data_IF_343323839747
#
_entry.id   IF_343323839747
#
_cell.length_a   1.000
_cell.length_b   1.000
_cell.length_c   1.000
_cell.angle_alpha   90.00
_cell.angle_beta   90.00
_cell.angle_gamma   90.00
#
_symmetry.space_group_name_H-M   'P 1'
#
loop_
_entity.id
_entity.type
_entity.pdbx_description
1 polymer ?
#
# COMPACT_ATOMS: atom_id res chain seq x y z
N UNK A 1 -23.34 -17.75 -46.47
CA UNK A 1 -22.56 -17.74 -45.01
C UNK A 1 -21.41 -17.98 -45.01
N UNK A 2 -20.51 -17.44 -44.68
CA UNK A 2 -19.78 -16.31 -44.31
C UNK A 2 -18.44 -16.22 -43.51
N UNK A 3 -17.78 -15.38 -44.30
CA UNK A 3 -16.26 -15.23 -44.09
C UNK A 3 -15.82 -14.72 -42.89
N UNK A 4 -16.22 -15.23 -42.01
CA UNK A 4 -16.19 -14.93 -40.37
C UNK A 4 -14.19 -15.19 -40.05
N UNK A 5 -13.52 -14.14 -40.06
CA UNK A 5 -12.10 -14.42 -39.48
C UNK A 5 -11.94 -15.65 -38.05
N UNK A 6 -11.00 -16.50 -38.37
CA UNK A 6 -10.65 -17.38 -37.17
C UNK A 6 -10.79 -16.46 -35.83
N UNK A 7 -10.96 -17.05 -34.90
CA UNK A 7 -10.75 -16.36 -33.05
C UNK A 7 -9.43 -16.70 -33.32
N UNK A 8 -8.84 -16.13 -32.37
CA UNK A 8 -7.51 -16.40 -32.11
C UNK A 8 -7.55 -15.92 -29.95
N UNK A 9 -6.27 -17.03 -29.69
CA UNK A 9 -6.49 -16.68 -28.33
C UNK A 9 -5.55 -15.63 -27.73
N UNK A 10 -5.55 -14.60 -27.43
CA UNK A 10 -4.88 -13.81 -26.69
C UNK A 10 -4.11 -13.86 -25.53
N UNK A 11 -2.44 -13.69 -25.35
CA UNK A 11 -2.15 -13.97 -24.04
C UNK A 11 -0.97 -12.35 -24.01
N UNK A 12 -1.34 -11.85 -22.92
CA UNK A 12 -0.50 -10.25 -23.11
C UNK A 12 0.85 -11.11 -22.80
N UNK A 13 1.92 -10.21 -23.32
CA UNK A 13 3.05 -10.34 -22.57
C UNK A 13 3.52 -9.25 -21.62
N UNK A 14 4.75 -8.96 -21.17
CA UNK A 14 5.37 -7.39 -20.73
C UNK A 14 5.73 -7.11 -22.05
N UNK A 15 6.26 -6.19 -22.52
CA UNK A 15 6.38 -5.41 -23.24
C UNK A 15 8.19 -5.59 -23.45
N UNK A 16 8.72 -5.41 -22.37
CA UNK A 16 10.19 -6.07 -22.54
C UNK A 16 10.04 -7.46 -21.97
N UNK A 17 11.53 -8.15 -22.06
CA UNK A 17 12.27 -9.79 -21.45
C UNK A 17 13.69 -9.32 -21.27
N UNK A 18 14.14 -10.11 -20.47
CA UNK A 18 15.43 -9.99 -19.58
C UNK A 18 16.36 -9.85 -21.18
N UNK A 19 17.28 -8.53 -21.39
CA UNK A 19 17.96 -8.37 -22.50
C UNK A 19 17.54 -7.36 -23.38
N UNK A 20 16.26 -7.20 -23.07
CA UNK A 20 15.79 -5.52 -23.82
C UNK A 20 16.06 -4.18 -22.80
N UNK A 21 15.68 -3.00 -23.60
CA UNK A 21 16.12 -1.83 -22.76
C UNK A 21 14.47 -1.36 -22.60
N UNK A 22 14.47 -0.63 -21.04
CA UNK A 22 13.61 -0.40 -20.44
C UNK A 22 12.70 0.78 -21.19
N UNK A 23 11.62 0.42 -21.77
CA UNK A 23 10.73 1.59 -22.61
C UNK A 23 9.58 1.75 -22.11
N UNK A 24 9.11 2.98 -20.82
CA UNK A 24 8.11 3.32 -20.04
C UNK A 24 7.32 4.46 -21.26
N UNK A 25 7.68 4.53 -22.26
CA UNK A 25 6.99 5.88 -23.04
C UNK A 25 5.79 5.57 -23.17
N UNK A 26 5.07 4.51 -23.12
CA UNK A 26 3.80 4.40 -23.26
C UNK A 26 2.92 4.58 -22.17
N UNK A 27 3.72 4.92 -20.61
CA UNK A 27 2.87 5.33 -19.59
C UNK A 27 2.65 6.84 -19.50
N UNK A 28 1.81 7.30 -19.73
CA UNK A 28 1.46 9.08 -19.57
C UNK A 28 1.55 8.95 -18.08
N UNK A 29 2.31 9.93 -18.27
CA UNK A 29 2.87 10.62 -16.72
C UNK A 29 2.48 11.83 -17.12
N UNK A 30 1.63 12.93 -16.50
CA UNK A 30 1.12 14.27 -16.74
C UNK A 30 2.20 14.65 -16.11
N UNK A 31 2.17 16.52 -15.96
CA UNK A 31 2.91 17.59 -15.86
C UNK A 31 2.45 17.64 -14.14
N UNK A 32 3.55 17.69 -13.45
CA UNK A 32 3.40 17.79 -12.03
C UNK A 32 2.41 19.21 -11.82
N UNK A 33 1.36 19.11 -10.62
CA UNK A 33 0.30 20.07 -10.97
C UNK A 33 -0.80 20.33 -11.65
N UNK A 34 -0.74 19.74 -12.81
CA UNK A 34 -1.80 20.00 -13.99
C UNK A 34 -3.35 19.45 -13.19
N UNK A 35 -3.51 18.07 -12.55
CA UNK A 35 -4.22 17.37 -11.81
C UNK A 35 -4.96 18.27 -10.59
N UNK A 36 -5.92 18.21 -10.47
CA UNK A 36 -7.35 19.06 -10.29
C UNK A 36 -7.00 18.54 -8.44
N UNK A 37 -7.47 18.96 -7.77
CA UNK A 37 -7.87 18.85 -5.98
C UNK A 37 -9.35 18.74 -6.51
N UNK A 38 -10.14 17.77 -6.16
CA UNK A 38 -11.87 17.74 -5.92
C UNK A 38 -11.76 18.12 -4.45
N UNK A 39 -13.03 18.35 -4.09
CA UNK A 39 -13.52 18.40 -2.82
C UNK A 39 -13.63 17.36 -2.14
N UNK A 40 -13.85 16.96 -0.98
CA UNK A 40 -13.73 16.09 0.08
C UNK A 40 -15.17 15.28 -0.46
N UNK A 41 -16.16 16.02 -0.99
CA UNK A 41 -17.45 15.78 -0.84
C UNK A 41 -17.78 15.67 -2.33
N UNK A 42 -17.28 15.69 -3.00
CA UNK A 42 -17.27 15.48 -4.81
C UNK A 42 -17.87 14.27 -5.35
N UNK A 43 -18.80 14.26 -6.00
CA UNK A 43 -19.36 12.84 -6.38
C UNK A 43 -18.13 12.19 -7.11
N UNK A 44 -18.57 10.52 -7.24
CA UNK A 44 -17.76 9.79 -7.69
C UNK A 44 -17.63 10.14 -9.35
N UNK A 45 -18.78 9.85 -10.03
CA UNK A 45 -18.91 10.63 -11.15
C UNK A 45 -18.45 12.12 -11.61
N UNK A 46 -18.56 12.38 -10.99
CA UNK A 46 -17.31 13.76 -11.35
C UNK A 46 -15.66 13.64 -11.34
N UNK A 47 -15.54 12.46 -10.72
CA UNK A 47 -14.13 12.37 -10.66
C UNK A 47 -13.49 11.38 -11.71
N UNK A 48 -14.29 10.71 -12.36
CA UNK A 48 -14.04 9.69 -13.55
C UNK A 48 -12.38 9.81 -13.98
N UNK A 49 -12.08 10.78 -14.49
CA UNK A 49 -10.88 11.63 -15.14
C UNK A 49 -10.00 11.14 -14.12
N UNK A 50 -10.15 11.58 -12.80
CA UNK A 50 -8.84 11.57 -12.09
C UNK A 50 -8.58 9.88 -12.04
N UNK A 51 -9.18 8.64 -12.24
CA UNK A 51 -8.54 7.39 -12.46
C UNK A 51 -8.13 7.06 -13.63
N UNK A 52 -7.76 7.83 -14.69
CA UNK A 52 -7.10 7.85 -15.96
C UNK A 52 -6.09 8.76 -16.19
N UNK A 53 -5.74 9.22 -14.23
CA UNK A 53 -4.65 10.47 -14.55
C UNK A 53 -3.66 9.80 -13.24
N UNK A 54 -2.40 10.66 -13.08
CA UNK A 54 -1.46 10.66 -11.84
C UNK A 54 -1.48 12.19 -11.13
N UNK A 55 -1.73 11.55 -9.69
CA UNK A 55 -1.71 13.17 -8.91
C UNK A 55 0.19 13.46 -8.90
N UNK A 56 0.48 14.52 -9.11
CA UNK A 56 1.92 14.55 -8.96
C UNK A 56 1.89 15.75 -8.07
N UNK A 57 2.66 15.94 -7.40
CA UNK A 57 3.11 17.64 -6.79
C UNK A 57 4.35 18.03 -6.84
N UNK A 58 5.40 17.02 -6.84
CA UNK A 58 6.89 17.62 -7.54
C UNK A 58 6.95 17.68 -8.77
N UNK A 59 7.80 18.73 -9.57
CA UNK A 59 8.51 18.71 -10.80
C UNK A 59 9.33 17.99 -10.63
N UNK A 60 10.28 18.03 -12.33
CA UNK A 60 11.33 17.35 -12.14
C UNK A 60 12.77 17.94 -11.55
N UNK A 61 12.61 19.01 -11.34
CA UNK A 61 13.71 20.01 -10.64
C UNK A 61 13.27 20.38 -8.55
N UNK A 62 12.17 19.18 -8.46
CA UNK A 62 11.91 18.89 -7.12
C UNK A 62 11.34 20.13 -6.44
N UNK A 63 10.41 20.70 -6.94
CA UNK A 63 9.27 21.88 -6.42
C UNK A 63 7.91 21.49 -6.56
N UNK A 64 7.15 21.50 -5.41
CA UNK A 64 6.02 21.66 -5.02
C UNK A 64 5.03 22.24 -6.00
N UNK A 65 4.54 21.85 -7.10
CA UNK A 65 3.36 22.81 -7.80
C UNK A 65 1.99 21.95 -8.05
N UNK A 66 1.00 23.18 -8.15
CA UNK A 66 -0.32 22.81 -8.47
C UNK A 66 -1.48 22.79 -6.94
N UNK A 67 -2.37 22.16 -7.18
CA UNK A 67 -3.33 22.51 -6.02
C UNK A 67 -3.16 21.52 -5.00
N UNK A 68 -2.48 20.86 -5.02
CA UNK A 68 -2.19 19.45 -4.06
C UNK A 68 -0.50 19.97 -3.30
N UNK A 69 -0.31 21.03 -3.77
CA UNK A 69 1.25 21.50 -2.95
C UNK A 69 0.57 22.12 -1.72
N UNK A 70 1.58 22.40 -0.92
CA UNK A 70 1.94 23.20 0.33
C UNK A 70 1.22 23.00 1.56
N UNK A 71 0.65 21.10 1.53
CA UNK A 71 -0.26 20.92 3.02
C UNK A 71 0.93 20.21 3.52
N UNK A 72 2.00 20.13 3.75
CA UNK A 72 3.54 19.49 4.44
C UNK A 72 4.37 20.73 5.02
N UNK A 73 4.80 20.86 6.48
CA UNK A 73 6.11 21.51 6.55
C UNK A 73 7.41 21.27 5.96
N UNK A 74 8.23 21.57 5.98
CA UNK A 74 9.69 21.23 6.27
C UNK A 74 9.66 19.80 7.48
N UNK A 75 9.54 20.01 8.67
CA UNK A 75 9.99 19.02 9.82
C UNK A 75 8.98 18.00 9.23
N UNK A 76 7.95 18.28 8.72
CA UNK A 76 6.94 16.57 8.84
C UNK A 76 7.66 16.05 7.15
N UNK A 77 8.09 16.27 6.09
CA UNK A 77 8.81 16.24 5.18
C UNK A 77 9.80 15.70 5.50
N UNK A 78 11.02 16.09 6.27
CA UNK A 78 11.96 15.61 6.96
C UNK A 78 12.22 14.55 7.80
N UNK A 79 10.86 13.82 8.80
CA UNK A 79 10.32 13.18 9.41
C UNK A 79 9.94 11.86 8.44
N UNK A 80 9.27 12.38 7.33
CA UNK A 80 8.69 11.20 6.30
C UNK A 80 9.93 10.13 5.82
N UNK A 81 11.07 11.52 5.50
CA UNK A 81 12.20 11.02 4.97
C UNK A 81 12.92 9.85 5.96
N UNK A 82 13.03 9.95 7.27
CA UNK A 82 13.34 9.43 7.50
C UNK A 82 13.05 8.00 7.94
N UNK A 83 11.64 8.13 7.77
CA UNK A 83 10.46 7.01 8.15
C UNK A 83 11.39 6.32 6.54
N UNK A 84 11.10 6.58 5.49
CA UNK A 84 12.00 5.34 4.29
C UNK A 84 12.93 5.62 4.11
N UNK A 85 13.94 6.06 4.85
CA UNK A 85 15.22 5.68 4.96
C UNK A 85 15.73 4.65 5.99
N UNK A 86 15.14 5.13 7.10
CA UNK A 86 14.77 4.00 8.04
C UNK A 86 14.21 2.44 7.49
N UNK A 87 13.45 2.40 6.47
CA UNK A 87 12.39 1.15 6.29
C UNK A 87 13.51 0.30 5.31
N UNK A 88 14.19 1.16 4.51
CA UNK A 88 15.07 0.84 3.25
C UNK A 88 17.00 0.47 3.66
N UNK A 89 16.99 1.19 5.07
CA UNK A 89 18.14 0.42 5.56
C UNK A 89 17.75 -0.83 6.13
N UNK A 90 16.45 -0.87 6.95
CA UNK A 90 15.70 -2.23 7.72
C UNK A 90 16.30 -3.33 6.70
N UNK A 91 15.01 -2.82 5.53
CA UNK A 91 14.93 -4.04 4.49
C UNK A 91 16.72 -4.59 4.15
N UNK A 92 17.88 -3.59 3.74
CA UNK A 92 18.88 -4.30 3.01
C UNK A 92 19.22 -4.84 4.17
N UNK A 93 19.34 -4.56 5.69
CA UNK A 93 19.82 -5.43 6.80
C UNK A 93 19.19 -6.82 6.86
N UNK A 94 17.76 -6.80 6.66
CA UNK A 94 17.20 -7.83 7.28
C UNK A 94 17.46 -9.33 5.48
N UNK A 95 17.64 -8.61 4.15
CA UNK A 95 17.91 -9.42 3.22
C UNK A 95 19.27 -9.92 3.26
N UNK A 96 20.42 -9.10 3.82
CA UNK A 96 21.69 -9.66 4.31
C UNK A 96 21.80 -10.57 4.97
N UNK A 97 20.58 -11.27 6.55
CA UNK A 97 20.51 -11.55 7.55
C UNK A 97 19.96 -12.73 6.90
N UNK A 98 19.31 -12.71 5.96
CA UNK A 98 18.19 -13.82 5.12
C UNK A 98 19.41 -14.64 4.21
N UNK A 99 19.97 -14.37 3.64
CA UNK A 99 21.47 -14.70 2.67
C UNK A 99 22.35 -15.29 3.93
N UNK A 100 22.60 -14.70 4.61
CA UNK A 100 23.38 -15.48 5.61
C UNK A 100 22.51 -16.78 6.69
N UNK A 101 21.80 -16.91 6.42
CA UNK A 101 20.92 -18.09 6.42
C UNK A 101 20.20 -18.11 7.84
N UNK A 102 20.38 -16.43 8.53
CA UNK A 102 20.28 -16.26 10.04
C UNK A 102 18.46 -16.57 10.22
N UNK A 103 17.58 -15.84 9.13
CA UNK A 103 16.49 -16.35 9.02
C UNK A 103 15.66 -16.51 7.46
N UNK A 104 15.13 -17.60 7.99
CA UNK A 104 14.25 -18.18 6.61
C UNK A 104 13.64 -17.25 5.70
N UNK A 105 12.60 -16.15 5.80
CA UNK A 105 12.34 -15.33 4.78
C UNK A 105 12.38 -14.09 5.16
N UNK A 106 12.28 -13.30 3.48
CA UNK A 106 12.35 -11.92 3.76
C UNK A 106 11.83 -11.43 2.46
N UNK A 107 10.67 -10.01 2.60
CA UNK A 107 10.55 -9.55 1.70
C UNK A 107 10.88 -7.86 1.93
N UNK A 108 11.39 -7.52 0.52
CA UNK A 108 11.75 -5.87 0.08
C UNK A 108 10.85 -4.56 0.20
N UNK A 109 10.61 -3.67 0.40
CA UNK A 109 10.04 -2.56 0.01
C UNK A 109 10.59 -1.66 -0.67
N UNK A 110 11.43 -2.09 -1.23
CA UNK A 110 12.31 -0.35 -2.04
C UNK A 110 11.61 -0.60 -3.32
N UNK A 111 11.19 1.19 -2.97
CA UNK A 111 10.69 2.22 -4.48
C UNK A 111 9.37 2.17 -3.72
N UNK A 112 8.75 1.74 -2.91
CA UNK A 112 7.36 1.74 -2.22
C UNK A 112 7.31 2.35 -0.70
N UNK A 113 8.27 2.30 -0.42
CA UNK A 113 8.70 2.93 1.37
C UNK A 113 8.01 4.36 1.04
N UNK A 114 7.85 5.23 0.37
CA UNK A 114 6.98 6.65 0.68
C UNK A 114 5.65 5.81 0.37
N UNK A 115 4.90 5.30 0.50
CA UNK A 115 3.49 4.95 -0.12
C UNK A 115 3.02 4.54 1.56
N UNK A 116 3.47 3.68 2.21
CA UNK A 116 3.09 2.85 3.28
C UNK A 116 3.49 3.97 4.64
N UNK A 117 4.89 4.64 4.28
CA UNK A 117 5.15 5.79 5.48
C UNK A 117 4.63 7.00 5.57
N UNK A 118 4.26 7.65 3.85
CA UNK A 118 3.81 8.45 4.38
C UNK A 118 1.90 8.62 4.85
N UNK A 119 1.47 7.29 4.10
CA UNK A 119 -0.04 6.98 4.52
C UNK A 119 -0.10 6.71 5.50
N UNK A 120 0.47 6.42 6.61
CA UNK A 120 -0.05 6.22 8.41
C UNK A 120 0.28 7.79 8.71
N UNK A 121 1.22 8.50 8.30
CA UNK A 121 0.91 10.27 8.60
C UNK A 121 0.05 10.87 8.50
N UNK A 122 -1.09 10.61 7.72
CA UNK A 122 -2.39 11.06 7.21
C UNK A 122 -4.03 10.05 7.92
N UNK A 123 -3.56 9.39 9.01
CA UNK A 123 -4.29 8.77 9.49
C UNK A 123 -4.25 9.10 11.07
N UNK A 124 -5.16 8.95 11.76
CA UNK A 124 -5.30 9.05 13.09
C UNK A 124 -5.27 7.74 14.06
N UNK A 125 -4.90 8.20 15.39
CA UNK A 125 -4.53 6.59 16.15
C UNK A 125 -5.90 6.40 16.14
N UNK A 126 -5.79 4.99 15.83
CA UNK A 126 -7.15 3.99 16.14
C UNK A 126 -7.36 3.40 15.12
N UNK A 127 -7.42 4.40 14.15
CA UNK A 127 -7.80 3.75 12.39
C UNK A 127 -6.46 2.81 12.27
N UNK A 128 -7.19 1.72 11.61
CA UNK A 128 -6.76 0.44 11.41
C UNK A 128 -6.31 -0.10 10.14
N UNK A 129 -4.96 -0.25 9.61
CA UNK A 129 -4.82 -0.41 8.47
C UNK A 129 -4.84 -2.10 8.35
N UNK A 130 -5.46 -2.37 6.99
CA UNK A 130 -5.33 -3.72 6.71
C UNK A 130 -4.55 -4.37 5.59
N UNK A 131 -2.83 -4.20 5.76
CA UNK A 131 -1.86 -4.35 4.42
C UNK A 131 -1.58 -5.60 4.48
N UNK A 132 -0.81 -5.81 3.44
CA UNK A 132 -0.26 -6.89 2.72
C UNK A 132 1.32 -6.64 3.53
N UNK A 133 1.76 -8.08 2.97
CA UNK A 133 3.42 -8.18 3.25
C UNK A 133 4.02 -6.93 2.59
N UNK A 134 3.83 -5.90 2.06
CA UNK A 134 4.52 -4.90 1.32
C UNK A 134 4.62 -3.68 2.23
N UNK A 135 3.60 -3.59 3.41
CA UNK A 135 3.29 -2.15 4.26
C UNK A 135 3.79 -2.37 5.30
N UNK A 136 5.22 -2.71 5.09
CA UNK A 136 6.10 -2.68 6.99
C UNK A 136 6.48 -1.39 7.21
N UNK A 137 6.31 -0.34 5.95
CA UNK A 137 6.63 1.40 6.74
C UNK A 137 5.39 1.93 7.53
N UNK A 138 4.34 0.91 7.46
CA UNK A 138 3.56 1.36 8.36
C UNK A 138 3.90 1.01 9.82
N UNK A 139 4.63 0.21 10.32
CA UNK A 139 4.85 0.06 11.61
C UNK A 139 5.88 1.15 11.83
N UNK A 140 7.12 0.90 11.27
CA UNK A 140 8.18 2.31 11.25
C UNK A 140 7.38 3.88 11.37
N UNK A 141 6.55 4.14 10.52
CA UNK A 141 6.34 5.61 10.98
C UNK A 141 5.00 5.31 12.07
N UNK A 142 4.50 4.36 12.52
CA UNK A 142 3.72 4.58 13.52
C UNK A 142 5.05 4.53 14.99
N UNK A 143 6.02 4.15 15.36
CA UNK A 143 7.13 4.12 16.20
C UNK A 143 7.07 2.67 16.81
N UNK A 144 6.70 2.17 15.87
CA UNK A 144 6.61 0.18 16.39
C UNK A 144 7.98 -0.18 17.00
N UNK A 145 8.48 -0.55 17.85
CA UNK A 145 9.88 -0.82 17.73
C UNK A 145 10.48 -1.71 17.08
N UNK A 146 11.28 -1.60 16.55
CA UNK A 146 12.45 -2.33 15.47
C UNK A 146 12.67 -3.59 15.80
N UNK A 147 12.86 -3.54 16.96
CA UNK A 147 13.91 -4.99 17.80
C UNK A 147 12.15 -5.70 17.89
N UNK A 148 11.12 -5.58 18.13
CA UNK A 148 9.90 -6.35 18.03
C UNK A 148 9.86 -7.23 16.55
N UNK A 149 10.04 -5.81 15.36
CA UNK A 149 9.81 -6.25 13.73
C UNK A 149 10.89 -7.52 13.82
N UNK A 150 12.76 -7.11 14.32
CA UNK A 150 13.07 -8.24 13.95
C UNK A 150 12.92 -9.54 14.88
N UNK A 151 12.26 -9.61 16.06
CA UNK A 151 11.88 -10.97 16.72
C UNK A 151 11.31 -11.66 16.12
N UNK A 152 9.82 -10.76 15.41
CA UNK A 152 9.00 -11.77 14.58
C UNK A 152 10.12 -12.50 13.27
N UNK A 153 11.02 -11.54 12.71
CA UNK A 153 11.42 -12.16 11.26
C UNK A 153 12.13 -13.75 11.83
N UNK A 154 13.47 -13.42 13.24
CA UNK A 154 14.00 -14.35 13.68
C UNK A 154 12.96 -15.41 14.46
N UNK A 155 11.71 -15.46 14.88
CA UNK A 155 10.97 -15.95 15.67
C UNK A 155 11.40 -17.03 16.60
N UNK A 156 12.16 -15.70 17.08
CA UNK A 156 13.33 -16.07 18.46
C UNK A 156 11.86 -15.97 19.93
N UNK A 157 12.47 -16.46 21.13
CA UNK A 157 11.77 -15.62 21.84
C UNK A 157 11.11 -14.81 22.62
N UNK A 158 11.47 -13.75 22.05
CA UNK A 158 10.73 -12.39 22.48
C UNK A 158 9.89 -11.71 20.61
N UNK A 159 9.70 -13.18 20.17
CA UNK A 159 8.78 -12.56 18.93
C UNK A 159 7.15 -12.60 19.64
N UNK A 160 6.80 -11.66 19.46
CA UNK A 160 5.26 -11.23 20.02
C UNK A 160 4.11 -12.48 19.41
N UNK A 161 4.44 -12.92 18.32
CA UNK A 161 3.73 -14.08 17.26
C UNK A 161 4.15 -15.21 17.77
N UNK A 162 5.31 -15.62 19.07
CA UNK A 162 5.40 -16.60 19.20
C UNK A 162 6.12 -18.13 18.35
N UNK A 163 6.28 -17.61 16.98
CA UNK A 163 6.92 -18.51 16.00
C UNK A 163 6.13 -18.72 15.23
N UNK A 164 4.57 -18.73 15.16
CA UNK A 164 3.27 -19.26 14.47
C UNK A 164 2.89 -18.49 13.93
N UNK A 165 3.97 -17.88 13.10
CA UNK A 165 3.73 -16.78 11.56
C UNK A 165 5.03 -16.52 10.93
N UNK A 166 5.15 -16.91 9.87
CA UNK A 166 5.89 -16.39 8.81
C UNK A 166 6.78 -15.44 9.04
N UNK A 167 8.16 -15.06 8.87
CA UNK A 167 8.46 -13.89 8.89
C UNK A 167 7.91 -12.78 7.91
N UNK A 168 8.13 -11.64 8.07
CA UNK A 168 7.23 -10.37 7.51
C UNK A 168 5.80 -10.33 8.04
N UNK A 169 5.32 -11.61 8.52
CA UNK A 169 3.65 -11.50 8.56
C UNK A 169 3.31 -11.14 10.10
N UNK A 170 3.88 -9.47 10.71
CA UNK A 170 4.03 -8.97 11.38
C UNK A 170 2.15 -8.76 11.85
N UNK A 171 1.97 -8.22 13.03
CA UNK A 171 0.53 -8.11 13.68
C UNK A 171 1.02 -7.38 14.99
N UNK A 172 -0.07 -6.07 14.85
CA UNK A 172 -0.13 -5.26 15.68
C UNK A 172 -1.11 -4.28 16.15
N UNK A 173 -2.31 -4.62 17.19
CA UNK A 173 -3.20 -3.82 16.78
C UNK A 173 -3.05 -2.56 17.81
N UNK A 174 -1.99 -2.02 18.81
CA UNK A 174 -1.93 -1.11 19.40
C UNK A 174 -1.61 0.09 18.25
N UNK A 175 -0.79 -0.63 17.34
CA UNK A 175 -0.19 0.61 15.86
C UNK A 175 -1.28 0.37 14.59
N UNK A 176 -2.78 0.15 15.31
CA UNK A 176 -3.16 0.25 13.77
C UNK A 176 -2.91 -0.68 12.64
N UNK A 177 -2.04 -1.97 13.04
CA UNK A 177 -1.61 -2.87 12.28
C UNK A 177 -2.00 -4.17 11.97
N UNK A 178 -3.34 -4.80 11.52
CA UNK A 178 -4.33 -5.92 11.38
C UNK A 178 -3.34 -7.15 10.63
N UNK A 179 -3.10 -8.13 11.89
CA UNK A 179 -2.69 -9.27 11.15
C UNK A 179 -2.70 -10.02 10.35
N UNK A 180 -1.26 -9.78 9.18
CA UNK A 180 -0.83 -10.13 7.97
C UNK A 180 -1.38 -11.41 7.74
N UNK A 181 -2.06 -11.90 6.84
CA UNK A 181 -2.02 -13.54 6.12
C UNK A 181 -1.20 -13.42 5.30
N UNK A 182 -0.93 -14.94 4.63
CA UNK A 182 -0.53 -15.42 3.44
C UNK A 182 -1.30 -15.27 2.10
N UNK A 183 -2.86 -15.43 2.35
CA UNK A 183 -3.86 -15.55 1.22
C UNK A 183 -3.95 -14.14 1.29
N UNK A 184 -3.75 -13.73 -0.22
CA UNK A 184 -3.80 -12.41 -1.04
C UNK A 184 -5.33 -12.01 -1.05
N UNK A 185 -5.78 -10.64 -1.13
CA UNK A 185 -6.75 -9.99 -1.30
C UNK A 185 -7.90 -9.98 -0.18
N UNK A 186 -7.70 -11.09 0.94
CA UNK A 186 -9.40 -11.96 1.96
C UNK A 186 -8.80 -10.21 2.83
N UNK A 187 -7.65 -9.35 3.55
CA UNK A 187 -7.59 -8.67 4.13
C UNK A 187 -8.41 -7.32 3.62
N UNK A 188 -8.49 -6.89 2.23
CA UNK A 188 -9.13 -5.71 1.23
C UNK A 188 -10.66 -6.17 1.94
N UNK A 189 -11.55 -7.08 1.83
CA UNK A 189 -12.83 -7.37 2.39
C UNK A 189 -13.18 -7.07 3.47
N UNK A 190 -11.98 -7.64 4.83
CA UNK A 190 -12.23 -7.53 5.85
C UNK A 190 -11.81 -5.99 6.58
N UNK A 191 -11.49 -5.07 5.60
CA UNK A 191 -11.32 -3.88 5.87
C UNK A 191 -12.51 -3.04 5.99
N UNK A 192 -13.04 -3.59 4.76
CA UNK A 192 -14.93 -2.82 4.47
C UNK A 192 -15.45 -3.14 5.93
N UNK A 193 -15.64 -4.71 6.32
CA UNK A 193 -16.07 -5.28 7.44
C UNK A 193 -15.57 -4.53 8.38
N UNK A 194 -14.30 -4.25 8.85
CA UNK A 194 -13.82 -3.15 10.01
C UNK A 194 -14.84 -2.27 9.91
N UNK A 195 -14.26 -1.13 8.73
CA UNK A 195 -15.10 -0.04 8.53
C UNK A 195 -16.62 0.13 8.88
N UNK A 196 -17.15 -0.91 8.47
CA UNK A 196 -18.87 -0.93 8.69
C UNK A 196 -19.12 -1.04 10.21
N UNK A 197 -18.51 -2.31 10.77
CA UNK A 197 -18.54 -2.20 12.32
C UNK A 197 -18.33 -0.95 13.09
N UNK A 198 -17.43 0.06 12.46
CA UNK A 198 -17.14 1.23 13.43
C UNK A 198 -18.52 2.36 12.89
N UNK A 199 -18.82 2.38 11.60
CA UNK A 199 -20.22 2.92 11.20
C UNK A 199 -21.24 2.55 12.22
N UNK A 200 -21.16 1.33 12.18
CA UNK A 200 -22.79 0.55 13.16
C UNK A 200 -22.77 0.96 14.16
N UNK A 201 -21.76 1.18 15.17
CA UNK A 201 -21.63 1.15 16.66
C UNK A 201 -21.26 2.96 16.87
N UNK A 202 -21.78 3.46 15.70
CA UNK A 202 -21.41 4.64 15.92
C UNK A 202 -20.16 5.59 16.21
N UNK A 203 -19.00 4.98 16.06
CA UNK A 203 -17.70 5.46 16.20
C UNK A 203 -16.77 6.30 15.18
N UNK A 204 -15.87 6.58 15.15
CA UNK A 204 -15.22 7.34 14.42
C UNK A 204 -14.20 7.46 13.28
N UNK A 205 -13.71 6.22 13.50
CA UNK A 205 -12.18 5.54 13.55
C UNK A 205 -12.18 4.56 11.56
N UNK A 206 -11.74 4.98 10.79
CA UNK A 206 -11.60 4.19 9.54
C UNK A 206 -10.58 3.46 9.74
N UNK A 207 -11.21 2.91 8.48
CA UNK A 207 -10.53 1.07 8.09
C UNK A 207 -9.00 1.92 6.75
N UNK A 208 -8.21 1.52 6.66
CA UNK A 208 -7.02 1.82 5.39
C UNK A 208 -7.20 0.32 4.72
N UNK A 209 -7.80 -0.05 3.36
CA UNK A 209 -7.47 -1.38 2.46
C UNK A 209 -6.30 -0.99 1.90
N UNK A 210 -5.19 -2.24 1.56
CA UNK A 210 -4.40 -2.16 0.75
C UNK A 210 -4.21 -3.17 -0.12
N UNK A 211 -3.40 -3.37 -1.02
CA UNK A 211 -3.72 -4.53 -2.29
C UNK A 211 -3.04 -4.20 -3.48
N UNK A 212 -2.10 -5.34 -3.47
CA UNK A 212 -1.42 -5.11 -5.00
C UNK A 212 -1.96 -5.47 -6.44
N UNK A 213 -1.46 -5.21 -7.44
CA UNK A 213 -2.04 -5.05 -8.80
C UNK A 213 -2.49 -6.19 -9.31
N UNK A 214 -1.57 -7.46 -9.24
CA UNK A 214 -1.67 -8.57 -9.38
C UNK A 214 -3.10 -9.73 -8.10
N UNK A 215 -2.71 -8.50 -7.26
CA UNK A 215 -3.79 -9.21 -6.17
C UNK A 215 -5.43 -8.56 -6.43
N UNK A 216 -5.88 -7.56 -7.57
CA UNK A 216 -6.83 -7.34 -8.18
C UNK A 216 -7.85 -8.10 -8.67
N UNK A 217 -7.12 -8.92 -9.39
CA UNK A 217 -7.71 -10.45 -9.94
C UNK A 217 -8.35 -11.33 -8.64
N UNK A 218 -8.63 -11.12 -7.58
CA UNK A 218 -8.72 -12.05 -6.78
C UNK A 218 -10.34 -11.64 -6.21
N UNK A 219 -11.12 -12.87 -5.94
CA UNK A 219 -12.67 -12.36 -5.79
C UNK A 219 -12.73 -11.44 -4.86
N UNK A 220 -11.84 -11.48 -3.86
CA UNK A 220 -12.12 -10.24 -2.60
C UNK A 220 -11.80 -8.56 -2.55
N UNK A 221 -11.22 -8.61 -3.68
CA UNK A 221 -11.16 -7.50 -4.14
C UNK A 221 -12.50 -6.37 -4.95
N UNK A 222 -13.43 -7.75 -6.01
CA UNK A 222 -14.38 -6.81 -6.50
C UNK A 222 -15.56 -7.24 -5.15
N UNK A 223 -15.10 -7.80 -4.12
CA UNK A 223 -16.68 -8.45 -3.31
C UNK A 223 -15.98 -6.65 -2.30
N UNK A 224 -15.17 -6.61 -1.83
CA UNK A 224 -14.47 -4.98 -1.42
C UNK A 224 -14.93 -3.98 -1.85
N UNK A 225 -14.75 -3.52 -3.04
CA UNK A 225 -15.47 -2.54 -3.97
C UNK A 225 -17.42 -2.76 -4.11
N UNK A 226 -17.69 -3.19 -3.75
CA UNK A 226 -19.09 -4.01 -4.20
C UNK A 226 -20.10 -3.70 -2.51
N UNK A 227 -19.61 -3.82 -1.62
CA UNK A 227 -19.76 -3.82 -0.18
C UNK A 227 -19.52 -2.36 0.29
N UNK A 228 -18.13 -1.69 -0.22
CA UNK A 228 -17.36 -0.15 0.54
C UNK A 228 -18.58 0.27 -0.38
N UNK A 229 -18.82 0.33 -1.40
CA UNK A 229 -19.94 1.46 -2.24
C UNK A 229 -21.73 0.77 -1.78
N UNK A 230 -21.99 -0.52 -1.82
CA UNK A 230 -23.16 -0.02 -1.21
C UNK A 230 -23.52 0.42 0.06
N UNK A 231 -22.85 -0.13 1.14
CA UNK A 231 -22.85 0.44 2.47
C UNK A 231 -22.26 1.96 2.64
N UNK A 232 -21.85 2.89 2.10
CA UNK A 232 -20.62 3.87 1.98
C UNK A 232 -19.80 3.51 3.08
N UNK A 233 -19.07 2.36 3.47
CA UNK A 233 -18.65 2.28 4.40
C UNK A 233 -17.24 3.27 4.73
N UNK A 234 -16.58 3.79 5.95
CA UNK A 234 -15.19 4.60 5.57
C UNK A 234 -14.28 3.67 5.86
N UNK A 235 -13.68 3.69 4.43
CA UNK A 235 -12.69 2.65 4.03
C UNK A 235 -11.75 3.36 2.84
#
# INVERSE_FOLDING_TARGET
MTDRPKLAFHVPEPALRPGDEPDFSHVAIPQAGSVRRPKVDERPEAMRDLAFSIIRVLNREGEAVGPWAGSLGPDELAAGLRHMMTLRAFDARMLTAQRQGKTSFYMQHLGEEAISCAFRKALDDGDMNFPTYRQAGLLIASGYPMSQMMNQIYSNEGDPLKGRQLPVLYSSKEHGFFSVSGNLATQYIQAVGWAMASAISGDRRIAAAWIGDGSTAESDFHAALVFASTYKAPV
#
